data_IF_790194865681
#
_entry.id   IF_790194865681
#
_cell.length_a   1.000
_cell.length_b   1.000
_cell.length_c   1.000
_cell.angle_alpha   90.00
_cell.angle_beta   90.00
_cell.angle_gamma   90.00
#
_symmetry.space_group_name_H-M   'P 1'
#
loop_
_entity.id
_entity.type
_entity.pdbx_description
1 polymer ?
#
# COMPACT_ATOMS: atom_id res chain seq x y z
N UNK A 1 3.14 27.49 12.02
CA UNK A 1 2.42 26.05 12.87
C UNK A 1 1.26 25.44 12.41
N UNK A 2 2.38 24.06 12.00
CA UNK A 2 1.45 23.08 11.40
C UNK A 2 0.35 22.46 12.10
N UNK A 3 -0.63 21.13 11.21
CA UNK A 3 -1.11 20.70 11.85
C UNK A 3 -1.41 19.74 12.52
N UNK A 4 -0.85 18.94 13.38
CA UNK A 4 -0.35 18.09 14.70
C UNK A 4 -1.59 16.34 14.69
N UNK A 5 -2.39 16.44 13.72
CA UNK A 5 -3.02 15.65 13.48
C UNK A 5 -3.30 15.30 11.96
N UNK A 6 -3.61 13.65 11.83
CA UNK A 6 -3.41 13.02 11.09
C UNK A 6 -5.53 13.63 10.23
N UNK A 7 -5.16 13.35 8.94
CA UNK A 7 -6.47 13.66 8.40
C UNK A 7 -7.37 12.34 8.18
N UNK A 8 -8.77 12.29 8.75
CA UNK A 8 -9.87 11.76 8.27
C UNK A 8 -10.36 12.06 7.45
N UNK A 9 -10.78 11.34 6.67
CA UNK A 9 -12.33 11.68 5.10
C UNK A 9 -13.29 10.38 4.98
N UNK A 10 -14.03 10.63 5.18
CA UNK A 10 -15.42 9.35 4.89
C UNK A 10 -15.22 9.30 3.17
N UNK A 11 -14.31 8.34 2.42
CA UNK A 11 -14.27 7.74 1.26
C UNK A 11 -15.58 6.91 0.69
N UNK A 12 -16.61 6.38 1.84
CA UNK A 12 -17.65 5.83 0.98
C UNK A 12 -18.42 5.42 2.27
N UNK A 13 -19.80 5.73 2.34
CA UNK A 13 -20.16 5.02 3.53
C UNK A 13 -19.77 4.28 4.65
N UNK A 14 -19.37 4.17 5.95
CA UNK A 14 -18.71 3.51 6.87
C UNK A 14 -17.18 3.62 6.29
N UNK A 15 -17.16 3.98 5.44
CA UNK A 15 -15.42 4.01 5.73
C UNK A 15 -14.60 4.92 5.60
N UNK A 16 -13.31 4.96 6.21
CA UNK A 16 -12.95 6.45 6.49
C UNK A 16 -11.12 5.59 5.93
N UNK A 17 -10.79 6.70 5.21
CA UNK A 17 -9.37 6.89 4.90
C UNK A 17 -9.06 7.83 6.34
N UNK A 18 -7.92 7.59 7.09
CA UNK A 18 -6.79 7.86 7.79
C UNK A 18 -5.69 8.25 7.13
N UNK A 19 -4.98 9.69 6.99
CA UNK A 19 -4.07 9.89 6.22
C UNK A 19 -3.24 10.50 7.33
N UNK A 20 -2.02 9.85 7.89
CA UNK A 20 -1.02 9.97 8.28
C UNK A 20 -0.44 11.04 7.64
N UNK A 21 0.09 12.11 8.04
CA UNK A 21 0.89 13.16 8.16
C UNK A 21 1.13 13.66 6.46
N UNK A 22 0.38 13.42 5.57
CA UNK A 22 0.72 12.71 4.35
C UNK A 22 0.89 11.82 3.71
N UNK A 23 1.72 10.83 4.47
CA UNK A 23 2.49 10.08 3.75
C UNK A 23 1.85 8.64 3.61
N UNK A 24 0.97 7.91 5.08
CA UNK A 24 0.53 6.28 4.89
C UNK A 24 -0.83 6.57 4.93
N UNK A 25 -1.37 5.86 4.47
CA UNK A 25 -3.33 5.83 4.38
C UNK A 25 -3.44 4.35 4.78
N UNK A 26 -4.09 4.37 5.85
CA UNK A 26 -5.05 3.25 6.94
C UNK A 26 -6.03 3.24 6.53
N UNK A 27 -7.14 2.72 6.53
CA UNK A 27 -8.59 2.29 6.20
C UNK A 27 -9.52 1.77 7.75
N UNK A 28 -10.55 2.06 7.62
CA UNK A 28 -11.18 2.15 8.61
C UNK A 28 -12.72 1.99 8.04
N UNK A 29 -12.94 0.28 8.18
CA UNK A 29 -14.39 -0.17 7.70
C UNK A 29 -15.55 -0.79 8.85
N UNK A 30 -16.61 -0.03 8.90
CA UNK A 30 -17.05 -0.28 10.22
C UNK A 30 -18.65 -1.13 9.05
N UNK A 31 -18.93 -2.17 10.29
CA UNK A 31 -20.06 -3.32 9.36
C UNK A 31 -21.01 -3.30 10.41
N UNK A 32 -22.52 -3.98 10.44
CA UNK A 32 -23.47 -3.99 11.43
C UNK A 32 -22.69 -4.81 12.60
N UNK A 33 -22.11 -5.82 12.64
CA UNK A 33 -21.68 -6.51 13.71
C UNK A 33 -20.12 -6.03 14.05
N UNK A 34 -19.33 -6.27 13.27
CA UNK A 34 -18.08 -5.75 13.39
C UNK A 34 -17.52 -4.98 12.43
N UNK A 35 -16.20 -4.31 12.36
CA UNK A 35 -15.17 -3.44 11.87
C UNK A 35 -13.81 -4.39 11.81
N UNK A 36 -13.54 -3.41 10.68
CA UNK A 36 -11.87 -3.74 10.15
C UNK A 36 -11.03 -2.91 10.24
N UNK A 37 -9.73 -2.82 10.56
CA UNK A 37 -8.74 -1.81 10.14
C UNK A 37 -7.97 -2.37 9.13
N UNK A 38 -7.49 -1.40 8.36
CA UNK A 38 -6.36 -1.84 6.92
C UNK A 38 -4.98 -0.99 7.26
N UNK A 39 -3.66 -1.85 7.72
CA UNK A 39 -3.20 -0.99 8.15
C UNK A 39 -2.85 -0.43 9.18
N UNK A 40 -1.49 0.20 9.86
CA UNK A 40 -1.75 1.20 11.15
C UNK A 40 -0.97 2.14 11.10
N UNK A 41 0.10 2.66 9.77
CA UNK A 41 0.59 3.62 9.70
C UNK A 41 1.95 3.40 10.49
N UNK A 42 3.11 4.42 10.67
CA UNK A 42 4.39 4.81 10.88
C UNK A 42 4.50 4.86 12.86
N UNK A 43 3.42 4.76 13.45
CA UNK A 43 3.35 5.10 14.89
C UNK A 43 3.44 6.45 15.41
N UNK A 44 2.95 7.50 14.64
CA UNK A 44 2.93 8.98 14.89
C UNK A 44 1.87 9.52 15.69
N UNK A 45 0.21 8.24 15.80
CA UNK A 45 -0.23 9.08 16.53
C UNK A 45 -1.03 7.75 17.22
N UNK A 46 -1.80 8.15 18.15
CA UNK A 46 -2.75 7.38 18.88
C UNK A 46 -4.07 6.77 17.68
N UNK A 47 -3.26 5.70 17.05
CA UNK A 47 -4.11 5.66 16.06
C UNK A 47 -5.45 4.37 16.17
N UNK A 48 -5.62 3.79 17.38
CA UNK A 48 -6.34 2.87 17.96
C UNK A 48 -7.39 3.69 18.73
N UNK A 49 -7.34 5.10 19.18
CA UNK A 49 -8.21 5.84 19.76
C UNK A 49 -8.99 6.88 18.65
N UNK A 50 -8.45 6.82 17.61
CA UNK A 50 -8.94 7.09 16.30
C UNK A 50 -9.69 6.25 15.59
N UNK A 51 -9.53 4.60 15.74
CA UNK A 51 -10.48 3.45 15.16
C UNK A 51 -11.40 3.76 16.57
N UNK A 52 -11.31 3.81 17.87
CA UNK A 52 -12.69 3.91 18.58
C UNK A 52 -12.98 5.20 18.63
N UNK A 53 -12.86 5.92 17.82
CA UNK A 53 -13.82 7.16 18.27
C UNK A 53 -14.83 6.85 16.67
N UNK A 54 -14.38 5.86 16.06
CA UNK A 54 -14.95 6.03 14.20
C UNK A 54 -15.79 4.80 14.59
N UNK A 55 -15.48 3.68 15.37
CA UNK A 55 -16.14 1.89 15.37
C UNK A 55 -16.94 2.42 16.45
N UNK A 56 -17.56 1.39 17.13
CA UNK A 56 -18.26 1.17 18.41
C UNK A 56 -18.89 -0.53 18.41
N UNK A 57 -18.41 -1.41 18.17
CA UNK A 57 -18.34 -2.89 17.68
C UNK A 57 -16.96 -3.15 17.64
N UNK A 58 -16.36 -4.42 17.92
CA UNK A 58 -15.46 -5.02 17.72
C UNK A 58 -15.12 -5.22 16.21
N UNK A 59 -13.45 -4.91 16.41
CA UNK A 59 -12.54 -4.45 14.73
C UNK A 59 -11.46 -6.11 15.12
N UNK A 60 -10.90 -5.90 13.83
CA UNK A 60 -9.41 -6.45 13.54
C UNK A 60 -8.79 -5.98 13.04
N UNK A 61 -7.91 -5.94 12.88
CA UNK A 61 -6.14 -5.15 12.25
C UNK A 61 -5.89 -6.27 11.53
N UNK A 62 -6.12 -5.39 10.11
CA UNK A 62 -5.20 -6.54 8.83
C UNK A 62 -4.18 -5.97 8.06
N UNK A 63 -2.89 -6.52 8.12
CA UNK A 63 -2.13 -5.43 7.76
C UNK A 63 -1.37 -6.00 6.03
N UNK A 64 -1.18 -4.87 5.10
CA UNK A 64 -0.73 -5.61 3.94
C UNK A 64 0.31 -6.00 3.47
N UNK A 65 1.29 -5.58 4.38
CA UNK A 65 2.50 -6.02 4.51
C UNK A 65 3.74 -5.27 5.20
N UNK A 66 4.75 -5.82 5.45
CA UNK A 66 5.29 -6.25 6.88
C UNK A 66 6.55 -4.67 6.86
N UNK A 67 6.32 -3.58 6.22
CA UNK A 67 6.92 -2.46 6.31
C UNK A 67 6.54 -1.93 7.36
N UNK A 68 7.69 -0.89 7.94
CA UNK A 68 7.36 -0.04 9.15
C UNK A 68 6.60 1.26 9.26
N UNK A 69 6.16 1.28 8.29
CA UNK A 69 5.34 2.78 7.79
C UNK A 69 3.92 2.08 7.58
N UNK A 70 3.46 0.56 7.61
CA UNK A 70 1.86 -0.03 7.46
C UNK A 70 1.83 -0.84 9.17
N UNK A 71 3.11 -1.47 9.56
CA UNK A 71 3.01 -2.21 10.98
C UNK A 71 3.24 -1.13 11.76
N UNK A 72 3.40 0.38 12.07
CA UNK A 72 4.23 0.92 12.95
C UNK A 72 3.67 1.06 14.63
N UNK A 73 2.16 1.05 14.68
CA UNK A 73 1.68 1.83 15.51
C UNK A 73 1.11 -0.32 15.64
N UNK A 74 1.28 -1.03 14.98
CA UNK A 74 0.40 -2.37 15.20
C UNK A 74 0.75 -2.91 17.12
N UNK A 75 1.25 -2.51 18.00
CA UNK A 75 1.79 -2.84 19.21
C UNK A 75 0.59 -1.79 20.28
N UNK A 76 -0.07 -0.74 19.39
CA UNK A 76 -1.36 -0.35 20.15
C UNK A 76 -2.73 -1.23 19.89
N UNK A 77 -2.70 -2.24 19.03
CA UNK A 77 -3.69 -3.28 18.61
C UNK A 77 -3.17 -4.69 19.72
N UNK A 78 -4.15 -5.10 20.49
CA UNK A 78 -4.19 -6.58 20.87
C UNK A 78 -3.76 -8.03 20.13
N UNK A 79 -3.98 -7.92 19.04
CA UNK A 79 -4.55 -8.40 18.12
C UNK A 79 -4.56 -7.78 16.39
N UNK A 80 -3.54 -9.04 15.54
CA UNK A 80 -3.42 -8.04 13.70
C UNK A 80 -3.49 -9.49 13.59
N UNK A 81 -3.79 -9.39 11.91
CA UNK A 81 -3.67 -10.74 10.77
C UNK A 81 -2.27 -9.92 9.91
N UNK A 82 -1.58 -10.66 9.40
CA UNK A 82 -0.75 -10.69 8.63
C UNK A 82 0.02 -11.84 7.53
N UNK A 83 0.37 -11.82 6.85
CA UNK A 83 1.08 -12.82 6.13
C UNK A 83 2.42 -13.36 6.66
N UNK A 84 2.01 -14.54 6.77
CA UNK A 84 3.36 -15.16 7.58
C UNK A 84 4.42 -14.63 6.72
N UNK A 85 4.61 -15.03 5.22
CA UNK A 85 5.65 -14.66 4.34
C UNK A 85 6.30 -13.21 4.97
N UNK A 86 5.72 -12.13 5.27
CA UNK A 86 6.47 -10.56 6.04
C UNK A 86 6.68 -10.97 7.65
N UNK A 87 6.56 -12.36 7.54
CA UNK A 87 6.87 -12.00 9.73
C UNK A 87 8.05 -11.38 10.01
N UNK A 88 9.04 -12.23 9.20
CA UNK A 88 10.18 -11.86 9.81
C UNK A 88 10.68 -9.84 9.42
N UNK A 89 9.80 -9.05 8.73
CA UNK A 89 9.85 -7.86 8.75
C UNK A 89 9.63 -7.27 9.85
N UNK A 90 8.14 -7.64 10.60
CA UNK A 90 7.75 -7.09 12.07
C UNK A 90 9.04 -7.80 13.38
N UNK A 91 9.47 -8.84 12.94
CA UNK A 91 10.89 -9.61 14.00
C UNK A 91 11.85 -8.88 13.60
N UNK A 92 12.06 -8.01 12.57
CA UNK A 92 13.01 -7.39 12.49
C UNK A 92 13.02 -5.80 12.77
N UNK A 93 11.65 -5.09 12.69
CA UNK A 93 11.59 -4.11 13.31
C UNK A 93 11.42 -4.21 14.92
N UNK A 94 10.89 -5.06 15.77
CA UNK A 94 11.08 -5.41 16.83
C UNK A 94 12.41 -5.38 17.41
N UNK A 95 13.41 -6.09 17.07
CA UNK A 95 14.51 -6.26 17.00
C UNK A 95 16.07 -5.22 17.04
N UNK A 96 15.37 -4.09 16.50
CA UNK A 96 16.19 -3.07 15.65
C UNK A 96 15.64 -1.94 16.39
N UNK A 97 14.62 -1.49 17.04
CA UNK A 97 14.69 -0.44 17.20
C UNK A 97 14.41 0.40 16.23
N UNK A 98 13.45 0.36 15.18
CA UNK A 98 13.76 1.28 13.75
C UNK A 98 13.74 2.76 14.53
N UNK A 99 14.30 3.83 13.92
CA UNK A 99 14.16 5.49 14.24
C UNK A 99 13.06 5.57 13.55
N UNK A 100 11.88 4.98 13.98
CA UNK A 100 10.58 5.71 12.87
C UNK A 100 10.33 7.31 12.64
N UNK A 101 11.36 7.99 13.50
CA UNK A 101 11.18 9.53 12.85
C UNK A 101 12.38 9.91 12.03
N UNK A 102 13.26 9.18 12.09
CA UNK A 102 14.24 9.24 10.62
C UNK A 102 13.90 8.92 9.59
N UNK A 103 13.04 7.26 9.25
CA UNK A 103 12.48 6.76 9.06
C UNK A 103 11.20 7.97 7.84
N UNK A 104 10.62 8.10 9.05
CA UNK A 104 8.97 9.14 8.29
C UNK A 104 9.79 10.40 7.96
N UNK A 105 10.65 11.28 8.33
CA UNK A 105 11.65 12.14 7.96
C UNK A 105 11.74 12.06 6.10
N UNK A 106 12.71 10.84 5.87
CA UNK A 106 12.99 10.28 4.83
C UNK A 106 11.57 10.11 3.42
N UNK A 107 10.89 9.14 4.39
CA UNK A 107 10.12 9.12 3.24
C UNK A 107 8.99 10.43 3.12
N UNK A 108 8.84 11.30 4.30
CA UNK A 108 7.87 12.35 4.35
C UNK A 108 8.63 13.29 2.85
N UNK A 109 9.68 13.32 3.04
CA UNK A 109 10.27 14.52 1.95
C UNK A 109 10.34 13.53 0.71
N UNK A 110 10.48 12.12 1.00
CA UNK A 110 10.07 11.69 -0.79
C UNK A 110 9.03 11.95 -1.33
N UNK A 111 7.87 11.99 -0.61
CA UNK A 111 6.42 11.77 -1.01
C UNK A 111 5.53 13.60 -0.86
N UNK A 112 6.17 14.40 -0.47
CA UNK A 112 5.18 15.38 0.50
C UNK A 112 5.93 16.55 -0.37
N UNK A 113 7.02 16.75 -0.54
CA UNK A 113 7.75 17.52 -1.48
C UNK A 113 6.98 19.23 -0.73
N UNK A 114 6.92 20.29 -1.79
CA UNK A 114 6.25 21.73 -1.18
C UNK A 114 5.04 21.28 -0.23
N UNK A 115 4.07 20.58 0.16
CA UNK A 115 2.80 20.36 0.56
C UNK A 115 3.43 20.13 2.37
N UNK A 116 4.48 20.62 2.61
CA UNK A 116 5.13 20.21 4.19
C UNK A 116 3.94 21.22 5.40
N UNK A 117 2.43 21.44 5.30
CA UNK A 117 1.19 21.12 6.08
C UNK A 117 1.07 20.94 7.78
N UNK A 118 2.27 20.09 7.72
CA UNK A 118 2.21 18.80 8.56
C UNK A 118 3.28 19.31 9.90
N UNK A 119 3.31 19.43 11.29
CA UNK A 119 4.56 19.44 12.21
C UNK A 119 4.45 18.44 12.95
N UNK A 120 5.29 17.23 12.41
CA UNK A 120 5.72 16.29 12.97
C UNK A 120 7.09 16.26 13.60
N UNK A 121 6.77 15.80 14.65
CA UNK A 121 7.94 15.56 15.95
C UNK A 121 7.81 14.50 16.54
N UNK A 122 9.27 13.85 16.72
CA UNK A 122 9.69 12.70 17.54
C UNK A 122 8.96 12.63 18.72
N UNK A 123 8.15 13.33 19.79
CA UNK A 123 7.29 12.88 20.83
C UNK A 123 6.33 13.01 20.32
N UNK A 124 5.70 12.50 19.25
CA UNK A 124 4.24 12.51 18.38
C UNK A 124 4.26 10.79 18.03
N UNK A 125 5.27 10.31 18.49
CA UNK A 125 5.57 8.79 18.42
C UNK A 125 4.91 7.76 19.36
N UNK A 126 3.81 7.09 18.96
CA UNK A 126 3.01 6.45 19.80
C UNK A 126 3.04 4.91 19.26
N UNK A 127 4.31 4.27 20.06
CA UNK A 127 4.36 2.97 19.78
C UNK A 127 3.53 1.63 20.49
N UNK A 128 2.55 1.91 21.16
CA UNK A 128 1.68 1.27 22.10
C UNK A 128 2.53 0.51 23.21
N UNK A 129 2.02 -0.72 23.83
CA UNK A 129 2.16 -1.09 24.81
C UNK A 129 1.64 -2.85 25.09
N UNK A 130 0.99 -3.17 23.69
CA UNK A 130 0.46 -4.30 23.53
C UNK A 130 1.20 -5.51 23.28
N UNK A 131 1.80 -6.78 23.68
CA UNK A 131 2.18 -7.97 22.90
C UNK A 131 1.62 -8.45 21.90
N UNK A 132 1.38 -7.98 20.93
CA UNK A 132 0.55 -8.18 20.00
C UNK A 132 0.27 -9.94 19.36
N UNK A 133 -0.92 -10.39 19.45
CA UNK A 133 -1.10 -11.47 18.82
C UNK A 133 -1.30 -11.13 17.42
N UNK A 134 -0.56 -12.18 16.57
CA UNK A 134 0.31 -11.82 15.24
C UNK A 134 -0.60 -13.07 14.79
N UNK A 135 -1.69 -13.25 14.06
CA UNK A 135 -2.63 -14.23 13.04
C UNK A 135 -2.02 -14.29 11.98
N UNK A 136 -1.89 -15.42 11.16
CA UNK A 136 -1.60 -15.56 10.31
C UNK A 136 -3.24 -15.26 8.74
N UNK A 137 -2.43 -14.80 7.95
CA UNK A 137 -3.34 -14.07 6.75
C UNK A 137 -3.22 -14.73 5.79
N UNK A 138 -4.14 -15.58 4.94
CA UNK A 138 -4.25 -16.38 3.55
C UNK A 138 -5.01 -15.55 2.64
N UNK A 139 -4.34 -15.91 1.20
CA UNK A 139 -5.47 -15.72 0.45
C UNK A 139 -6.86 -16.71 1.02
N UNK A 140 -7.88 -15.67 0.27
CA UNK A 140 -9.46 -16.51 0.40
C UNK A 140 -10.07 -16.32 1.55
N UNK A 141 -9.04 -16.06 2.82
CA UNK A 141 -9.62 -15.74 3.67
C UNK A 141 -10.86 -14.30 3.86
N UNK A 142 -11.63 -14.45 4.29
CA UNK A 142 -12.80 -13.63 4.33
C UNK A 142 -13.44 -13.48 5.64
N UNK A 143 -13.24 -11.69 5.82
CA UNK A 143 -14.08 -11.15 7.43
C UNK A 143 -15.49 -10.49 6.69
N UNK A 144 -15.90 -11.51 7.33
CA UNK A 144 -17.73 -10.94 7.61
C UNK A 144 -17.87 -10.06 8.48
N UNK A 145 -18.36 -8.84 8.00
CA UNK A 145 -18.51 -8.02 9.00
C UNK A 145 -19.96 -7.73 8.89
N UNK A 146 -20.94 -8.84 8.71
CA UNK A 146 -22.46 -8.62 8.87
C UNK A 146 -23.05 -8.09 7.80
N UNK A 147 -23.05 -6.91 7.34
CA UNK A 147 -23.86 -6.58 5.97
C UNK A 147 -22.67 -6.16 4.91
N UNK A 148 -21.27 -6.18 5.16
CA UNK A 148 -20.33 -6.24 4.42
C UNK A 148 -19.08 -7.64 4.31
N UNK A 149 -18.56 -7.53 3.33
CA UNK A 149 -17.40 -9.00 3.34
C UNK A 149 -16.11 -8.21 2.77
N UNK A 150 -15.35 -8.81 3.53
CA UNK A 150 -13.56 -7.98 2.90
C UNK A 150 -12.98 -9.56 2.73
N UNK A 151 -12.41 -9.58 0.61
CA UNK A 151 -11.91 -10.68 0.85
C UNK A 151 -10.49 -10.58 0.64
N UNK A 152 -9.35 -10.92 1.31
CA UNK A 152 -8.36 -11.05 1.16
C UNK A 152 -7.50 -11.77 0.16
N UNK A 153 -6.15 -11.29 -0.71
CA UNK A 153 -5.56 -12.10 -1.80
C UNK A 153 -4.28 -11.77 -1.42
N UNK A 154 -3.55 -12.63 -2.09
CA UNK A 154 -2.07 -12.86 -2.56
C UNK A 154 -1.56 -11.67 -3.38
N UNK A 155 -0.52 -10.60 -3.27
CA UNK A 155 0.25 -10.41 -4.46
C UNK A 155 1.43 -9.98 -3.91
N UNK A 156 2.30 -10.84 -3.97
CA UNK A 156 3.91 -10.86 -3.29
C UNK A 156 4.69 -10.16 -4.19
N UNK A 157 4.97 -8.91 -3.80
CA UNK A 157 6.14 -7.99 -5.41
C UNK A 157 6.91 -7.30 -4.47
N UNK A 158 6.16 -6.82 -4.06
CA UNK A 158 6.66 -5.14 -3.19
C UNK A 158 7.20 -5.72 -2.06
N UNK A 159 6.52 -6.82 -1.03
CA UNK A 159 7.06 -7.58 -0.09
C UNK A 159 6.54 -9.15 -0.14
N UNK A 160 7.08 -10.36 0.54
CA UNK A 160 7.21 -11.95 -0.22
C UNK A 160 6.13 -12.10 0.67
N UNK A 161 4.95 -11.24 1.49
CA UNK A 161 3.74 -11.38 2.17
C UNK A 161 2.77 -10.22 1.99
N UNK A 162 3.31 -9.73 0.59
CA UNK A 162 2.20 -8.70 0.48
C UNK A 162 0.90 -9.14 -0.05
N UNK A 163 -0.35 -8.49 0.68
CA UNK A 163 -1.86 -9.04 0.16
C UNK A 163 -2.09 -7.39 0.14
N UNK A 164 -3.45 -7.77 -0.12
CA UNK A 164 -4.53 -7.06 -0.82
C UNK A 164 -6.13 -7.42 -0.46
N UNK A 165 -6.91 -6.42 -0.37
CA UNK A 165 -8.48 -6.75 0.53
C UNK A 165 -9.38 -5.97 -0.69
N UNK A 166 -10.81 -6.92 -1.35
CA UNK A 166 -11.59 -6.24 -1.79
C UNK A 166 -12.67 -5.86 -0.93
N UNK A 167 -13.24 -4.77 -0.92
CA UNK A 167 -14.82 -4.23 -0.09
C UNK A 167 -15.88 -5.07 -0.75
N UNK A 168 -16.94 -5.89 -0.69
CA UNK A 168 -17.60 -6.18 -1.50
C UNK A 168 -18.85 -4.94 -1.73
N UNK A 169 -19.30 -4.19 -0.20
CA UNK A 169 -19.97 -3.12 -0.02
C UNK A 169 -19.57 -1.84 -0.40
N UNK A 170 -18.54 -1.50 -0.77
CA UNK A 170 -18.21 -0.21 -1.53
C UNK A 170 -17.62 -0.32 -2.77
N UNK A 171 -17.24 -1.53 -3.04
CA UNK A 171 -16.41 -1.98 -4.16
C UNK A 171 -15.18 -1.30 -4.17
N UNK A 172 -14.55 -1.23 -3.32
CA UNK A 172 -13.12 -0.77 -3.28
C UNK A 172 -11.83 -2.16 -3.14
N UNK A 173 -11.09 -1.96 -4.12
CA UNK A 173 -9.48 -2.41 -3.72
C UNK A 173 -8.75 -1.67 -1.82
N UNK A 174 -8.43 -2.62 -1.54
CA UNK A 174 -7.19 -1.89 -0.77
C UNK A 174 -5.47 -2.33 -1.20
N UNK A 175 -5.59 -1.63 -1.60
CA UNK A 175 -3.80 -2.47 -2.15
C UNK A 175 -2.70 -2.21 -1.75
N UNK A 176 -2.37 -1.63 -0.63
CA UNK A 176 -1.04 -1.19 -0.43
C UNK A 176 -0.49 -0.40 -0.80
N UNK A 177 0.93 -1.28 -1.02
CA UNK A 177 1.83 -0.76 -2.22
C UNK A 177 2.20 -1.72 -3.43
N UNK A 178 1.01 -2.30 -3.51
CA UNK A 178 1.22 -2.85 -4.79
C UNK A 178 0.96 -2.57 -5.78
N UNK A 179 0.61 -0.99 -6.25
CA UNK A 179 0.56 -0.77 -7.57
C UNK A 179 1.70 0.31 -7.52
N UNK A 180 2.42 0.41 -6.88
CA UNK A 180 3.50 1.18 -6.98
C UNK A 180 4.62 1.57 -7.76
N UNK A 181 5.23 2.65 -8.35
CA UNK A 181 5.75 2.50 -9.65
C UNK A 181 7.24 1.76 -9.71
N UNK A 182 7.74 1.61 -8.24
CA UNK A 182 9.43 0.55 -8.06
C UNK A 182 8.64 -0.84 -7.87
N UNK A 183 8.07 -1.21 -7.65
CA UNK A 183 7.81 -3.06 -7.99
C UNK A 183 7.91 -3.56 -9.42
N UNK A 184 8.14 -3.01 -10.21
CA UNK A 184 8.50 -3.98 -11.48
C UNK A 184 9.88 -3.79 -11.68
N UNK A 185 10.78 -3.57 -10.77
CA UNK A 185 12.71 -3.24 -10.54
C UNK A 185 12.82 -4.65 -9.91
N UNK A 186 12.02 -5.46 -9.11
CA UNK A 186 12.64 -6.71 -8.51
C UNK A 186 11.84 -8.37 -8.76
N UNK A 187 11.47 -8.31 -10.21
CA UNK A 187 10.80 -9.27 -10.52
C UNK A 187 10.81 -9.18 -12.16
N UNK A 188 10.71 -10.52 -12.54
CA UNK A 188 10.51 -10.57 -14.46
C UNK A 188 9.68 -9.51 -14.15
N UNK A 189 9.63 -9.37 -16.00
CA UNK A 189 8.49 -8.32 -16.63
C UNK A 189 7.29 -8.98 -16.29
N UNK A 190 7.43 -10.12 -17.07
CA UNK A 190 6.00 -11.31 -17.28
C UNK A 190 5.81 -11.82 -15.98
N UNK A 191 6.37 -12.05 -14.86
CA UNK A 191 5.84 -12.21 -13.42
C UNK A 191 5.04 -10.96 -13.18
N UNK A 192 5.45 -9.91 -13.51
CA UNK A 192 4.83 -8.80 -12.71
C UNK A 192 3.78 -8.40 -14.07
N UNK A 193 3.56 -8.78 -14.93
CA UNK A 193 2.09 -8.75 -15.82
C UNK A 193 1.03 -9.73 -14.71
N UNK A 194 1.56 -11.13 -14.97
CA UNK A 194 0.64 -11.64 -14.10
C UNK A 194 0.16 -11.41 -12.72
N UNK A 195 0.84 -10.78 -12.05
CA UNK A 195 0.68 -10.03 -10.59
C UNK A 195 -0.63 -8.76 -10.83
N UNK A 196 -0.50 -8.17 -11.71
CA UNK A 196 -1.55 -7.08 -12.05
C UNK A 196 -2.36 -7.92 -12.70
N UNK A 197 -2.65 -8.66 -13.24
CA UNK A 197 -3.40 -9.36 -13.97
C UNK A 197 -4.54 -9.95 -12.65
N UNK A 198 -3.69 -10.51 -11.96
CA UNK A 198 -4.54 -11.28 -10.91
C UNK A 198 -5.53 -10.30 -9.76
N UNK A 199 -4.67 -8.85 -9.77
CA UNK A 199 -5.25 -7.85 -9.09
C UNK A 199 -6.45 -7.41 -9.97
N UNK A 200 -6.40 -7.22 -11.44
CA UNK A 200 -7.65 -6.76 -12.19
C UNK A 200 -8.56 -7.87 -12.12
N UNK A 201 -8.35 -9.67 -12.50
CA UNK A 201 -9.56 -10.67 -12.40
C UNK A 201 -10.01 -10.28 -10.99
N UNK A 202 -9.61 -10.01 -10.03
CA UNK A 202 -10.65 -10.06 -8.52
C UNK A 202 -10.61 -11.28 -8.16
N UNK A 203 -10.72 -12.40 -8.71
CA UNK A 203 -11.42 -13.54 -8.37
C UNK A 203 -12.81 -13.48 -8.35
N UNK A 204 -13.79 -13.33 -8.99
CA UNK A 204 -14.51 -12.69 -9.36
C UNK A 204 -15.36 -11.68 -8.64
N UNK A 205 -14.61 -11.19 -7.71
CA UNK A 205 -15.01 -10.04 -6.77
C UNK A 205 -15.01 -9.05 -7.68
N UNK A 206 -16.41 -8.14 -7.29
CA UNK A 206 -15.87 -6.53 -7.95
C UNK A 206 -15.75 -5.73 -7.68
N UNK A 207 -14.35 -4.64 -8.36
CA UNK A 207 -14.53 -3.57 -7.39
C UNK A 207 -14.11 -2.23 -8.72
N UNK A 208 -14.64 -0.65 -8.59
CA UNK A 208 -13.71 -0.35 -9.60
C UNK A 208 -13.23 1.53 -8.93
N UNK A 209 -12.68 1.31 -7.99
CA UNK A 209 -12.32 2.11 -7.25
C UNK A 209 -10.99 1.12 -6.59
N UNK A 210 -9.43 1.79 -6.14
CA UNK A 210 -8.99 1.33 -5.65
C UNK A 210 -8.18 2.72 -4.71
N UNK A 211 -7.60 2.26 -3.83
CA UNK A 211 -7.03 2.77 -2.80
C UNK A 211 -5.49 2.02 -2.43
N UNK A 212 -4.31 3.26 -2.11
CA UNK A 212 -3.41 2.06 -1.82
C UNK A 212 -2.64 2.87 -0.68
N UNK A 213 -1.77 2.45 -0.14
CA UNK A 213 -1.23 2.46 0.81
C UNK A 213 -0.05 3.84 0.78
N UNK A 214 -0.27 4.74 0.26
CA UNK A 214 0.56 6.02 0.13
C UNK A 214 -0.81 7.26 -0.48
N UNK A 215 -0.90 8.22 0.17
CA UNK A 215 -1.45 9.36 -0.63
C UNK A 215 -0.74 9.99 -1.74
N UNK A 216 0.63 9.98 -1.65
CA UNK A 216 1.69 10.70 -2.89
C UNK A 216 2.09 9.63 -3.84
N UNK A 217 1.35 9.81 -5.04
CA UNK A 217 1.80 9.40 -6.29
C UNK A 217 2.42 10.61 -7.13
N UNK A 218 3.81 9.80 -7.39
CA UNK A 218 4.95 11.08 -7.77
C UNK A 218 4.99 12.07 -7.55
N UNK A 219 5.21 12.61 -6.34
CA UNK A 219 5.17 13.91 -5.57
C UNK A 219 3.86 14.87 -5.79
N UNK A 220 2.67 13.88 -6.19
CA UNK A 220 1.64 15.03 -6.02
C UNK A 220 0.64 13.89 -5.06
N UNK A 221 -0.23 14.86 -3.55
CA UNK A 221 -0.97 14.57 -2.88
C UNK A 221 -2.56 14.06 -3.66
N UNK A 222 -2.37 12.75 -3.58
CA UNK A 222 -3.40 12.01 -4.17
C UNK A 222 -4.49 11.04 -3.12
N UNK A 223 -5.33 11.96 -2.34
CA UNK A 223 -6.67 11.57 -1.24
C UNK A 223 -7.76 11.36 -2.27
N UNK A 224 -7.52 10.83 -3.02
CA UNK A 224 -8.89 10.49 -4.41
C UNK A 224 -8.49 8.79 -4.62
N UNK A 225 -9.54 8.15 -4.25
CA UNK A 225 -9.35 7.01 -5.57
C UNK A 225 -8.88 6.47 -6.92
N UNK A 226 -8.28 5.78 -7.07
CA UNK A 226 -7.80 5.89 -8.41
C UNK A 226 -8.73 4.98 -8.83
N UNK A 227 -8.88 5.36 -10.51
CA UNK A 227 -9.44 4.02 -11.21
C UNK A 227 -9.05 3.18 -11.14
N UNK A 228 -9.62 1.94 -11.73
CA UNK A 228 -9.21 0.52 -12.27
C UNK A 228 -8.31 0.48 -13.49
N UNK A 229 -8.55 1.77 -14.01
CA UNK A 229 -7.68 2.14 -15.70
C UNK A 229 -6.35 2.34 -14.64
N UNK A 230 -6.13 2.34 -13.72
CA UNK A 230 -4.59 2.68 -13.77
C UNK A 230 -3.60 0.83 -13.85
N UNK A 231 -4.79 0.24 -12.82
CA UNK A 231 -4.27 -1.02 -12.73
C UNK A 231 -4.45 -1.81 -14.70
N UNK A 232 -4.57 -1.02 -15.46
CA UNK A 232 -5.06 -1.71 -16.69
C UNK A 232 -3.69 -1.18 -17.79
N UNK A 233 -3.62 0.08 -17.47
CA UNK A 233 -2.32 0.84 -17.47
C UNK A 233 -1.14 0.12 -17.40
N UNK A 234 -0.93 -0.39 -16.19
CA UNK A 234 0.30 -0.87 -15.85
C UNK A 234 0.71 -2.34 -16.19
N UNK A 235 -0.76 -3.11 -16.57
CA UNK A 235 -0.27 -4.02 -17.27
C UNK A 235 0.03 -3.82 -18.39
N UNK A 236 -0.72 -3.45 -19.14
CA UNK A 236 -0.40 -3.01 -20.79
C UNK A 236 1.17 -2.20 -21.15
N UNK A 237 1.30 -1.01 -20.42
CA UNK A 237 3.12 -0.73 -20.04
C UNK A 237 3.80 -1.70 -19.91
N UNK A 238 3.94 -2.72 -19.23
CA UNK A 238 4.54 -4.28 -19.27
C UNK A 238 4.18 -4.61 -20.98
N UNK A 239 3.23 -5.25 -21.27
CA UNK A 239 3.02 -5.55 -22.39
C UNK A 239 3.48 -5.34 -23.80
N UNK A 240 3.32 -3.58 -23.63
CA UNK A 240 4.13 -2.99 -24.35
C UNK A 240 5.79 -2.70 -24.64
N UNK A 241 5.99 -3.21 -23.48
CA UNK A 241 7.92 -3.41 -23.00
C UNK A 241 8.01 -5.09 -23.41
N UNK A 242 7.37 -5.67 -23.34
CA UNK A 242 7.55 -6.98 -23.90
C UNK A 242 7.58 -7.27 -25.33
N UNK A 243 6.61 -5.97 -26.16
CA UNK A 243 6.25 -6.24 -27.53
C UNK A 243 7.59 -5.22 -28.58
N UNK A 244 8.27 -4.80 -27.73
CA UNK A 244 9.08 -3.50 -27.85
C UNK A 244 8.61 -2.20 -28.21
N UNK A 245 7.87 -1.81 -28.07
CA UNK A 245 6.57 -0.63 -28.22
C UNK A 245 6.54 0.33 -27.40
N UNK A 246 7.36 -0.19 -25.71
CA UNK A 246 7.15 1.11 -25.05
C UNK A 246 7.81 1.97 -25.41
N UNK A 247 7.42 3.48 -24.51
CA UNK A 247 7.67 4.28 -24.31
C UNK A 247 8.79 4.86 -23.09
N UNK A 248 9.90 5.60 -23.02
CA UNK A 248 10.97 5.65 -21.75
C UNK A 248 11.05 6.94 -21.68
N UNK A 249 11.12 7.32 -20.02
CA UNK A 249 12.15 8.77 -19.93
C UNK A 249 13.26 8.15 -18.93
N UNK A 250 13.78 9.28 -18.58
CA UNK A 250 15.11 9.33 -18.06
C UNK A 250 14.25 10.08 -16.69
N UNK A 251 14.58 9.10 -15.66
CA UNK A 251 14.56 9.46 -14.60
C UNK A 251 15.40 9.69 -13.65
N UNK A 252 16.01 10.59 -12.41
CA UNK A 252 17.08 10.61 -11.23
C UNK A 252 16.14 10.55 -10.38
N UNK A 253 17.26 9.61 -9.42
CA UNK A 253 16.30 9.30 -7.73
C UNK A 253 16.19 11.11 -7.09
N UNK A 254 15.30 11.47 -7.41
CA UNK A 254 15.36 13.04 -6.71
C UNK A 254 16.06 13.66 -5.39
N UNK A 255 15.98 12.63 -4.17
CA UNK A 255 16.41 12.34 -2.94
C UNK A 255 17.98 12.24 -2.68
N UNK A 256 18.37 11.46 -3.90
CA UNK A 256 19.92 10.70 -3.72
C UNK A 256 20.30 10.10 -5.41
N UNK A 257 20.34 11.63 -6.01
CA UNK A 257 20.96 11.27 -7.24
C UNK A 257 22.25 10.83 -7.14
N UNK A 258 22.87 11.22 -6.44
CA UNK A 258 24.62 10.58 -6.71
C UNK A 258 24.73 9.49 -6.00
N UNK A 259 23.70 8.78 -5.04
CA UNK A 259 23.56 7.21 -4.81
C UNK A 259 22.81 6.31 -5.69
N UNK A 260 22.26 7.03 -6.51
CA UNK A 260 21.01 5.81 -7.49
C UNK A 260 21.23 6.59 -9.11
N UNK A 261 22.13 5.94 -9.66
CA UNK A 261 22.39 6.82 -11.29
C UNK A 261 20.73 7.02 -11.94
N UNK A 262 20.88 7.98 -12.92
CA UNK A 262 19.29 7.90 -13.70
C UNK A 262 19.45 7.03 -14.76
N UNK A 263 17.96 6.20 -14.50
CA UNK A 263 17.57 5.13 -14.98
C UNK A 263 16.08 4.86 -15.64
N UNK A 264 15.94 4.22 -16.61
CA UNK A 264 14.68 4.19 -17.37
C UNK A 264 13.51 4.04 -17.13
N UNK A 265 12.61 4.62 -17.21
CA UNK A 265 11.01 4.18 -16.67
C UNK A 265 10.33 4.29 -18.21
N UNK A 266 9.07 3.54 -18.05
CA UNK A 266 7.98 2.90 -19.06
C UNK A 266 7.33 4.00 -18.68
N UNK A 267 6.44 4.76 -19.62
CA UNK A 267 5.36 5.90 -19.52
C UNK A 267 4.50 5.11 -20.48
N UNK A 268 3.32 5.22 -19.92
CA UNK A 268 2.19 4.71 -20.26
C UNK A 268 0.52 5.41 -20.27
N UNK A 269 -0.09 5.53 -21.05
CA UNK A 269 -1.48 6.50 -20.84
C UNK A 269 -1.21 7.72 -20.65
N UNK A 270 -2.49 8.42 -20.39
CA UNK A 270 -2.92 10.04 -20.32
C UNK A 270 -2.97 10.70 -19.04
N UNK A 271 -2.88 11.82 -19.02
CA UNK A 271 -4.05 12.39 -17.45
C UNK A 271 -3.89 11.87 -16.45
N UNK A 272 -4.83 11.55 -15.60
CA UNK A 272 -4.91 10.94 -14.36
C UNK A 272 -4.53 9.94 -14.43
N UNK A 273 -4.38 8.90 -15.47
CA UNK A 273 -4.28 7.33 -15.01
C UNK A 273 -3.13 7.22 -15.91
N UNK A 274 -1.85 7.83 -16.14
CA UNK A 274 -1.20 8.19 -16.78
C UNK A 274 -0.04 7.23 -15.61
N UNK A 275 0.66 6.34 -15.93
CA UNK A 275 1.29 5.54 -15.19
C UNK A 275 3.17 5.88 -15.56
N UNK A 276 4.12 5.72 -15.02
CA UNK A 276 5.41 5.52 -15.00
C UNK A 276 6.09 4.64 -14.02
N UNK A 277 6.39 3.78 -14.52
CA UNK A 277 6.75 2.68 -14.15
C UNK A 277 8.36 1.94 -14.46
N UNK A 278 9.10 1.75 -13.00
CA UNK A 278 10.15 1.05 -13.09
C UNK A 278 10.23 -0.69 -13.47
N UNK A 279 11.38 -1.29 -13.87
CA UNK A 279 11.20 -1.98 -14.61
C UNK A 279 12.62 -3.11 -14.35
N UNK A 280 12.62 -4.19 -14.35
CA UNK A 280 13.65 -5.44 -14.03
C UNK A 280 14.29 -5.09 -15.73
N UNK A 281 15.26 -4.10 -16.14
CA UNK A 281 15.93 -4.26 -17.74
C UNK A 281 16.99 -5.59 -17.73
N UNK A 282 17.23 -6.40 -16.78
CA UNK A 282 17.48 -7.73 -16.73
C UNK A 282 17.26 -9.50 -17.40
N UNK A 283 15.91 -8.95 -16.49
CA UNK A 283 15.54 -10.53 -16.49
C UNK A 283 13.39 -9.84 -17.04
N UNK A 284 13.27 -10.37 -18.49
CA UNK A 284 12.01 -9.58 -18.92
C UNK A 284 11.44 -10.76 -18.98
N UNK A 285 11.83 -12.35 -18.88
CA UNK A 285 11.12 -13.65 -18.05
C UNK A 285 11.98 -14.05 -17.45
N UNK A 286 11.13 -15.38 -16.63
CA UNK A 286 11.49 -16.02 -15.79
C UNK A 286 12.16 -17.22 -16.59
N UNK A 287 13.59 -17.60 -16.14
CA UNK A 287 13.97 -18.45 -16.47
C UNK A 287 13.55 -19.96 -17.40
N UNK A 288 13.68 -20.20 -17.90
CA UNK A 288 12.87 -21.84 -18.70
C UNK A 288 11.25 -21.21 -19.35
N UNK A 289 10.91 -19.81 -19.02
CA UNK A 289 9.68 -19.62 -19.35
C UNK A 289 9.82 -19.68 -20.63
N UNK A 290 8.14 -19.80 -21.20
CA UNK A 290 8.01 -19.61 -23.06
C UNK A 290 7.87 -18.22 -22.60
N UNK A 291 8.19 -17.25 -24.35
CA UNK A 291 8.23 -15.86 -24.14
C UNK A 291 6.43 -15.60 -24.69
N UNK A 292 5.54 -16.08 -24.18
CA UNK A 292 4.56 -15.43 -24.65
C UNK A 292 3.85 -14.54 -24.05
N UNK A 293 3.71 -13.36 -24.53
CA UNK A 293 2.74 -12.18 -23.40
C UNK A 293 1.65 -12.39 -22.90
N UNK A 294 1.90 -13.05 -21.48
CA UNK A 294 0.27 -12.79 -20.79
C UNK A 294 -0.31 -11.38 -20.38
#
# INVERSE_FOLDING_TARGET
MGLKAPLISEIAPDTWLVNEFGLNNMYILKGSERSLVIDCGSGFCDFRSIVESLVDNPYDLLITHGHSDHLGAIHQFEKAYMNDRDRFLLEDFDKKGINLYDGFLTNNNLHIGDWDIWDVTEDMICPGSFDTEVCPLHEGDVFDLGNRKITCFDLPGHSPGHMYFIDDFSRIAFTGDCVNADNGSKYAVSTHIRRVQRLLDGYGVTYDRIFTGHTTYCGKLNVRSHSIQIVRNIADAYRALLRGEAEFEWRTHHLYPDRYPPHRVIVYGEGEDRVVLAFNEKQFWEDGEEHIIP
#
